data_IF_492468651242
#
_entry.id   IF_492468651242
#
_cell.length_a   1.000
_cell.length_b   1.000
_cell.length_c   1.000
_cell.angle_alpha   90.00
_cell.angle_beta   90.00
_cell.angle_gamma   90.00
#
_symmetry.space_group_name_H-M   'P 1'
#
loop_
_entity.id
_entity.type
_entity.pdbx_description
1 polymer ?
#
# COMPACT_ATOMS: atom_id res chain seq x y z
N UNK A 1 4.91 30.55 15.12
CA UNK A 1 4.51 30.14 16.61
C UNK A 1 5.34 28.99 16.62
N UNK A 2 6.03 28.05 15.97
CA UNK A 2 6.39 26.87 16.65
C UNK A 2 7.22 26.63 17.30
N UNK A 3 8.11 27.28 17.75
CA UNK A 3 9.70 27.39 18.29
C UNK A 3 8.83 27.80 19.82
N UNK A 4 7.71 28.01 20.08
CA UNK A 4 7.60 27.86 21.39
C UNK A 4 6.82 26.32 21.82
N UNK A 5 5.97 25.82 20.79
CA UNK A 5 5.81 24.30 21.50
C UNK A 5 6.97 23.86 21.51
N UNK A 6 8.14 23.46 20.46
CA UNK A 6 9.14 22.43 20.48
C UNK A 6 9.80 22.56 21.81
N UNK A 7 10.23 24.35 21.93
CA UNK A 7 10.55 23.99 23.26
C UNK A 7 9.71 23.63 24.86
N UNK A 8 8.34 23.52 24.40
CA UNK A 8 7.71 23.51 25.67
C UNK A 8 7.90 21.47 25.77
N UNK A 9 7.49 20.97 24.42
CA UNK A 9 7.99 19.63 24.25
C UNK A 9 9.30 19.13 25.17
N UNK A 10 10.25 19.85 24.62
CA UNK A 10 11.88 19.79 25.15
C UNK A 10 11.85 19.36 26.77
N UNK A 11 11.23 20.84 27.36
CA UNK A 11 10.96 20.61 28.78
C UNK A 11 10.20 19.83 29.06
N UNK A 12 9.14 19.16 28.76
CA UNK A 12 8.04 18.26 29.10
C UNK A 12 9.12 16.73 29.53
N UNK A 13 9.90 16.84 27.83
CA UNK A 13 10.54 15.53 28.10
C UNK A 13 11.73 15.61 28.95
N UNK A 14 12.43 16.51 29.52
CA UNK A 14 13.46 16.18 30.00
C UNK A 14 12.87 15.63 31.68
N UNK A 15 11.43 16.21 32.05
CA UNK A 15 10.70 16.12 33.48
C UNK A 15 10.37 15.00 33.40
N UNK A 16 10.62 13.56 32.25
CA UNK A 16 10.19 12.60 32.85
C UNK A 16 11.33 11.95 33.07
N UNK A 17 10.86 10.76 33.63
CA UNK A 17 11.93 9.72 34.25
C UNK A 17 12.20 8.82 32.49
N UNK A 18 13.34 8.07 32.80
CA UNK A 18 13.89 7.62 31.96
C UNK A 18 13.22 6.64 31.23
N UNK A 19 12.44 5.80 31.65
CA UNK A 19 11.40 4.77 31.14
C UNK A 19 9.90 5.77 30.46
N UNK A 20 9.63 6.44 30.95
CA UNK A 20 8.65 7.29 30.28
C UNK A 20 9.08 8.21 28.98
N UNK A 21 10.89 8.33 28.88
CA UNK A 21 11.38 9.00 27.78
C UNK A 21 11.49 8.14 26.59
N UNK A 22 11.72 6.62 27.09
CA UNK A 22 11.74 5.46 26.06
C UNK A 22 10.20 5.61 25.31
N UNK A 23 8.90 5.52 26.58
CA UNK A 23 7.81 5.30 25.59
C UNK A 23 7.71 6.39 25.08
N UNK A 24 7.58 7.78 24.97
CA UNK A 24 7.87 8.77 24.03
C UNK A 24 8.30 8.66 22.63
N UNK A 25 9.96 7.92 22.84
CA UNK A 25 10.18 7.52 21.82
C UNK A 25 9.66 6.46 20.87
N UNK A 26 9.57 5.47 21.45
CA UNK A 26 9.07 4.75 20.81
C UNK A 26 7.62 5.15 19.89
N UNK A 27 6.64 5.69 20.76
CA UNK A 27 5.74 6.92 20.41
C UNK A 27 5.46 7.64 18.83
N UNK A 28 7.28 8.22 19.01
CA UNK A 28 7.51 9.38 18.16
C UNK A 28 7.74 8.53 16.79
N UNK A 29 8.65 7.52 16.82
CA UNK A 29 9.21 6.51 15.95
C UNK A 29 7.30 6.33 15.11
N UNK A 30 6.90 5.86 16.22
CA UNK A 30 5.57 5.07 15.45
C UNK A 30 5.03 6.30 14.43
N UNK A 31 4.24 7.55 14.96
CA UNK A 31 4.09 8.49 14.83
C UNK A 31 4.58 8.39 12.85
N UNK A 32 6.03 9.06 12.92
CA UNK A 32 6.73 9.09 11.94
C UNK A 32 6.91 8.10 10.74
N UNK A 33 6.53 6.87 11.31
CA UNK A 33 5.87 5.52 10.66
C UNK A 33 4.60 5.57 9.98
N UNK A 34 3.86 5.79 10.66
CA UNK A 34 2.37 5.94 10.38
C UNK A 34 2.26 7.10 8.94
N UNK A 35 3.54 8.45 9.19
CA UNK A 35 2.72 9.55 8.15
C UNK A 35 3.44 9.07 6.43
N UNK A 36 4.53 7.78 6.70
CA UNK A 36 5.16 7.43 5.73
C UNK A 36 3.63 6.68 5.06
N UNK A 37 3.85 6.58 3.41
CA UNK A 37 3.28 5.78 2.61
C UNK A 37 3.49 4.02 3.28
N UNK A 38 2.69 3.50 3.94
CA UNK A 38 2.88 2.12 4.01
C UNK A 38 3.69 1.76 2.64
N UNK A 39 4.50 1.88 1.92
CA UNK A 39 5.09 1.28 0.39
C UNK A 39 5.58 -0.08 1.32
N UNK A 40 4.98 -1.39 1.60
CA UNK A 40 5.86 -2.49 2.27
C UNK A 40 7.18 -2.43 1.36
N UNK A 41 7.96 -2.88 2.10
CA UNK A 41 9.53 -3.03 1.44
C UNK A 41 9.41 -4.00 1.06
N UNK A 42 9.61 -3.86 -0.50
CA UNK A 42 9.71 -5.51 -1.32
C UNK A 42 7.80 -5.66 -1.71
N UNK A 43 7.26 -4.91 -1.37
CA UNK A 43 5.67 -5.08 -2.48
C UNK A 43 6.31 -4.52 -3.95
N UNK A 44 6.29 -5.67 -5.07
CA UNK A 44 6.48 -5.29 -6.45
C UNK A 44 5.32 -5.29 -6.31
N UNK A 45 5.36 -4.32 -7.75
CA UNK A 45 3.86 -3.29 -8.16
C UNK A 45 3.21 -4.70 -8.98
N UNK A 46 1.55 -4.56 -8.76
CA UNK A 46 0.97 -4.92 -9.38
C UNK A 46 1.14 -5.66 -10.99
N UNK A 47 1.48 -4.95 -11.87
CA UNK A 47 2.29 -4.85 -13.37
C UNK A 47 3.21 -6.07 -13.08
N UNK A 48 4.60 -6.07 -12.38
CA UNK A 48 5.25 -6.64 -12.15
C UNK A 48 5.11 -8.01 -12.14
N UNK A 49 4.02 -8.46 -11.26
CA UNK A 49 3.46 -9.87 -10.94
C UNK A 49 2.56 -10.25 -12.63
N UNK A 50 2.04 -9.19 -13.15
CA UNK A 50 0.87 -9.58 -14.49
C UNK A 50 1.65 -9.51 -15.30
N UNK A 51 3.23 -8.82 -15.52
CA UNK A 51 4.28 -9.55 -16.45
C UNK A 51 4.99 -10.75 -16.10
N UNK A 52 5.01 -11.11 -15.09
CA UNK A 52 5.68 -12.68 -14.69
C UNK A 52 4.75 -13.53 -15.08
N UNK A 53 3.40 -13.68 -15.31
CA UNK A 53 2.56 -14.41 -15.21
C UNK A 53 2.05 -14.59 -16.80
N UNK A 54 2.30 -13.44 -17.41
CA UNK A 54 2.11 -13.06 -18.71
C UNK A 54 3.27 -14.21 -19.85
N UNK A 55 4.88 -13.99 -19.35
CA UNK A 55 6.02 -14.55 -19.92
C UNK A 55 5.41 -16.16 -19.73
N UNK A 56 4.83 -16.68 -19.06
CA UNK A 56 5.01 -17.75 -18.64
C UNK A 56 3.55 -19.21 -19.38
N UNK A 57 2.85 -18.05 -19.88
CA UNK A 57 1.53 -18.34 -20.78
C UNK A 57 2.08 -19.03 -21.91
N UNK A 58 1.50 -20.50 -22.30
CA UNK A 58 1.66 -21.11 -23.47
C UNK A 58 1.49 -20.00 -24.70
N UNK A 59 1.77 -20.02 -26.02
CA UNK A 59 2.15 -19.82 -27.20
C UNK A 59 0.25 -19.46 -28.07
N UNK A 60 -0.13 -18.21 -28.24
CA UNK A 60 -1.63 -18.70 -28.52
C UNK A 60 -2.75 -18.56 -27.17
N UNK A 61 -2.13 -18.65 -25.78
CA UNK A 61 -3.14 -18.40 -24.81
C UNK A 61 -3.82 -17.13 -24.90
N UNK A 62 -3.09 -16.01 -25.22
CA UNK A 62 -3.37 -14.77 -25.38
C UNK A 62 -4.74 -14.25 -26.28
N UNK A 63 -4.73 -15.55 -27.48
CA UNK A 63 -5.89 -15.30 -28.68
C UNK A 63 -7.27 -15.44 -28.41
N UNK A 64 -7.23 -16.51 -27.21
CA UNK A 64 -8.76 -16.80 -26.69
C UNK A 64 -9.00 -15.47 -25.98
N UNK A 65 -8.30 -14.73 -25.26
CA UNK A 65 -8.86 -13.86 -24.55
C UNK A 65 -9.85 -12.40 -25.09
N UNK A 66 -11.12 -12.40 -24.25
CA UNK A 66 -12.02 -11.51 -25.07
C UNK A 66 -11.29 -10.27 -24.91
N UNK A 67 -11.49 -8.85 -25.90
CA UNK A 67 -11.49 -7.62 -26.32
C UNK A 67 -11.82 -7.10 -25.21
N UNK A 68 -13.27 -7.45 -25.06
CA UNK A 68 -14.19 -6.90 -23.87
C UNK A 68 -14.16 -7.40 -22.75
N UNK A 69 -13.13 -8.13 -22.57
CA UNK A 69 -13.08 -8.84 -20.81
C UNK A 69 -13.31 -7.79 -19.54
N UNK A 70 -12.70 -6.67 -19.81
CA UNK A 70 -13.02 -5.84 -19.04
C UNK A 70 -14.17 -5.22 -18.32
N UNK A 71 -15.03 -5.26 -19.67
CA UNK A 71 -16.34 -4.63 -19.27
C UNK A 71 -17.22 -6.54 -18.63
N UNK A 72 -17.23 -7.16 -19.76
CA UNK A 72 -17.96 -8.48 -19.24
C UNK A 72 -17.01 -9.50 -18.52
N UNK A 73 -16.59 -9.14 -18.02
CA UNK A 73 -15.43 -10.14 -16.75
C UNK A 73 -16.57 -11.00 -16.12
N UNK A 74 -17.67 -10.63 -15.65
CA UNK A 74 -19.05 -11.60 -14.95
C UNK A 74 -19.26 -12.45 -16.17
N UNK A 75 -19.48 -12.03 -17.49
CA UNK A 75 -19.90 -13.06 -18.27
C UNK A 75 -19.33 -14.13 -18.84
N UNK A 76 -17.63 -13.77 -18.60
CA UNK A 76 -16.57 -14.83 -18.75
C UNK A 76 -16.35 -15.75 -17.66
N UNK A 77 -16.34 -14.91 -16.27
CA UNK A 77 -15.90 -15.53 -15.30
C UNK A 77 -17.03 -16.52 -14.59
N UNK A 78 -18.54 -16.13 -14.62
CA UNK A 78 -19.08 -16.54 -14.26
C UNK A 78 -20.85 -16.35 -14.62
N UNK A 79 -20.30 -16.42 -16.20
CA UNK A 79 -21.35 -17.10 -16.93
C UNK A 79 -23.03 -16.09 -16.75
N UNK A 80 -22.39 -15.07 -16.71
CA UNK A 80 -23.59 -13.82 -16.40
C UNK A 80 -24.31 -13.36 -17.78
N UNK A 81 -25.65 -12.80 -18.19
CA UNK A 81 -25.85 -12.30 -19.48
C UNK A 81 -24.38 -11.07 -20.09
N UNK A 82 -24.30 -10.80 -21.25
CA UNK A 82 -23.00 -10.16 -21.72
C UNK A 82 -23.66 -8.73 -21.54
N UNK A 83 -23.11 -7.71 -21.23
CA UNK A 83 -23.22 -6.29 -21.37
C UNK A 83 -23.17 -5.81 -22.89
N UNK A 84 -23.60 -4.82 -23.40
CA UNK A 84 -23.61 -3.81 -24.64
C UNK A 84 -22.88 -2.54 -23.88
N UNK A 85 -21.76 -2.45 -24.75
CA UNK A 85 -21.45 -1.10 -24.38
C UNK A 85 -22.20 0.37 -24.30
#
# INVERSE_FOLDING_TARGET
>A
MSANLEQSILEKLQALPDKKQEEVLALVNRMLKEGQPQTPENVRPIWEIIEEIANNAPAGTWDDVPTDGSVNHDHYLYGAPKQEP
#
